data_IF_825679610558
#
_entry.id   IF_825679610558
#
_cell.length_a   1.000
_cell.length_b   1.000
_cell.length_c   1.000
_cell.angle_alpha   90.00
_cell.angle_beta   90.00
_cell.angle_gamma   90.00
#
_symmetry.space_group_name_H-M   'P 1'
#
loop_
_entity.id
_entity.type
_entity.pdbx_description
1 polymer ?
#
# COMPACT_ATOMS: atom_id res chain seq x y z
N UNK A 1 -7.75 -7.02 9.67
CA UNK A 1 -7.43 -5.23 9.61
C UNK A 1 -8.92 -4.70 8.43
N UNK A 2 -9.69 -4.47 9.19
CA UNK A 2 -11.23 -4.08 8.62
C UNK A 2 -10.37 -2.34 7.85
N UNK A 3 -11.65 -2.04 6.78
CA UNK A 3 -11.44 -1.04 5.79
C UNK A 3 -11.17 0.38 6.69
N UNK A 4 -11.61 0.14 7.99
CA UNK A 4 -11.60 1.49 9.02
C UNK A 4 -10.41 1.65 9.59
N UNK A 5 -9.62 0.63 10.21
CA UNK A 5 -8.52 0.21 9.98
C UNK A 5 -7.52 0.68 9.06
N UNK A 6 -7.34 0.47 8.21
CA UNK A 6 -6.90 0.51 7.01
C UNK A 6 -6.76 2.82 7.07
N UNK A 7 -8.13 3.34 6.31
CA UNK A 7 -8.20 4.44 6.86
C UNK A 7 -7.83 5.31 7.45
N UNK A 8 -7.67 4.50 9.02
CA UNK A 8 -6.92 4.85 9.85
C UNK A 8 -5.33 5.15 9.81
N UNK A 9 -4.65 3.63 9.22
CA UNK A 9 -3.64 3.41 8.96
C UNK A 9 -2.87 4.50 8.36
N UNK A 10 -3.47 4.89 7.02
CA UNK A 10 -2.95 5.93 6.08
C UNK A 10 -3.55 7.18 6.16
N UNK A 11 -4.20 7.47 7.53
CA UNK A 11 -4.64 8.74 7.57
C UNK A 11 -3.39 9.05 8.58
N UNK A 12 -2.91 8.20 9.60
CA UNK A 12 -1.74 8.43 10.30
C UNK A 12 -0.69 8.58 9.58
N UNK A 13 -0.08 7.43 8.71
CA UNK A 13 0.49 7.49 7.47
C UNK A 13 1.06 9.13 6.78
N UNK A 14 -0.17 9.87 6.87
CA UNK A 14 0.29 10.93 6.43
C UNK A 14 -0.49 12.24 7.06
N UNK A 15 0.10 11.73 8.36
CA UNK A 15 -0.05 12.80 9.60
C UNK A 15 -0.84 13.93 9.77
N UNK A 16 -2.39 13.68 9.48
CA UNK A 16 -3.39 14.02 9.66
C UNK A 16 -4.52 13.76 10.47
N UNK A 17 -4.95 14.89 11.16
CA UNK A 17 -6.08 14.52 12.19
C UNK A 17 -7.39 13.71 11.63
N UNK A 18 -8.07 13.47 12.12
CA UNK A 18 -9.65 12.67 12.18
C UNK A 18 -10.28 14.11 11.73
N UNK A 19 -10.00 15.48 12.32
CA UNK A 19 -10.85 16.53 11.78
C UNK A 19 -9.93 16.85 10.51
N UNK A 20 -8.90 17.12 10.17
CA UNK A 20 -8.54 17.54 8.86
C UNK A 20 -9.01 16.25 7.80
N UNK A 21 -8.56 15.54 7.83
CA UNK A 21 -9.45 14.50 6.67
C UNK A 21 -10.81 14.63 6.43
N UNK A 22 -11.43 14.85 7.56
CA UNK A 22 -12.95 15.38 7.53
C UNK A 22 -13.66 16.68 6.77
N UNK A 23 -12.60 17.52 7.16
CA UNK A 23 -12.46 19.29 6.64
C UNK A 23 -12.05 18.72 5.07
N UNK A 24 -11.42 18.33 4.73
CA UNK A 24 -11.08 17.88 3.57
C UNK A 24 -12.21 17.17 1.78
N UNK A 25 -12.78 16.43 3.14
CA UNK A 25 -13.85 15.37 2.39
C UNK A 25 -15.62 15.97 2.94
N UNK A 26 -15.54 17.25 3.44
CA UNK A 26 -16.64 17.95 3.84
C UNK A 26 -17.48 17.08 4.85
N UNK A 27 -16.90 16.50 5.79
CA UNK A 27 -17.53 15.47 7.02
C UNK A 27 -17.11 15.89 8.30
N UNK A 28 -17.92 15.90 9.23
CA UNK A 28 -17.42 16.17 10.86
C UNK A 28 -16.43 14.85 11.42
N UNK A 29 -15.38 15.23 12.53
CA UNK A 29 -14.27 14.09 12.50
C UNK A 29 -14.83 12.99 13.51
N UNK A 30 -16.22 13.11 14.24
CA UNK A 30 -17.02 11.83 14.59
C UNK A 30 -17.52 11.25 13.09
N UNK A 31 -17.32 11.52 11.96
CA UNK A 31 -18.34 10.65 11.16
C UNK A 31 -16.67 9.70 10.05
N UNK A 32 -15.60 10.33 10.69
CA UNK A 32 -13.86 9.61 9.58
C UNK A 32 -13.94 8.92 11.23
N UNK A 33 -14.15 9.32 12.57
CA UNK A 33 -13.73 7.75 14.04
C UNK A 33 -14.82 7.02 13.33
N UNK A 34 -16.34 7.32 13.23
CA UNK A 34 -17.22 5.99 13.10
C UNK A 34 -16.50 5.02 12.19
N UNK A 35 -15.93 5.42 10.77
CA UNK A 35 -15.24 4.87 9.57
C UNK A 35 -14.61 4.30 10.54
N UNK A 36 -13.53 4.50 10.83
CA UNK A 36 -11.96 4.27 11.51
C UNK A 36 -12.49 2.71 12.72
N UNK A 37 -13.44 3.11 13.00
CA UNK A 37 -13.83 2.13 14.39
C UNK A 37 -14.60 0.67 13.75
N UNK A 38 -14.91 1.22 12.42
CA UNK A 38 -16.15 -0.01 11.57
C UNK A 38 -17.54 0.15 12.28
N UNK A 39 -17.83 1.39 12.94
CA UNK A 39 -19.34 1.45 13.25
C UNK A 39 -20.19 1.93 11.96
N UNK A 40 -19.50 2.71 11.11
CA UNK A 40 -20.21 2.94 10.09
C UNK A 40 -19.37 2.51 8.44
N UNK A 41 -20.05 1.84 7.41
CA UNK A 41 -18.95 1.89 6.13
C UNK A 41 -19.57 2.99 5.68
N UNK A 42 -17.99 3.40 4.75
CA UNK A 42 -18.47 4.54 3.71
C UNK A 42 -19.15 3.96 2.64
N UNK A 43 -19.92 4.80 2.17
CA UNK A 43 -20.35 4.59 0.63
C UNK A 43 -19.49 4.90 -0.29
N UNK A 44 -19.36 4.57 -1.75
CA UNK A 44 -18.37 4.55 -2.31
C UNK A 44 -18.26 6.12 -2.94
N UNK A 45 -18.92 7.12 -2.77
CA UNK A 45 -18.47 8.24 -3.09
C UNK A 45 -17.46 8.70 -1.84
N UNK A 46 -18.28 8.61 -0.44
CA UNK A 46 -17.45 9.04 0.41
C UNK A 46 -15.82 8.12 0.43
N UNK A 47 -15.59 7.43 -0.06
CA UNK A 47 -14.77 6.09 -0.15
C UNK A 47 -13.80 6.60 -1.04
N UNK A 48 -14.26 7.31 -2.63
CA UNK A 48 -13.15 7.66 -3.33
C UNK A 48 -12.93 9.11 -2.61
N UNK A 49 -13.60 10.27 -2.35
CA UNK A 49 -13.10 11.34 -1.68
C UNK A 49 -12.01 11.12 -0.23
N UNK A 50 -12.51 9.78 0.82
CA UNK A 50 -11.17 9.43 0.97
C UNK A 50 -9.92 8.75 0.85
N UNK A 51 -10.15 8.13 -0.67
CA UNK A 51 -8.96 7.89 -1.02
C UNK A 51 -7.85 8.82 -1.36
N UNK A 52 -8.83 10.06 -2.66
CA UNK A 52 -7.88 11.54 -2.40
C UNK A 52 -7.94 11.87 -1.62
N UNK A 53 -8.18 12.27 -0.20
CA UNK A 53 -7.75 13.09 0.81
C UNK A 53 -6.63 12.36 0.99
N UNK A 54 -6.34 11.06 1.04
CA UNK A 54 -5.60 10.15 1.73
C UNK A 54 -4.38 9.82 0.90
N UNK A 55 -4.15 10.10 -0.58
CA UNK A 55 -4.01 9.64 -1.55
C UNK A 55 -3.60 8.16 -2.07
N UNK A 56 -4.33 7.39 -1.70
CA UNK A 56 -4.09 6.05 -1.40
C UNK A 56 -5.40 5.11 -2.97
N UNK A 57 -4.73 4.67 -3.15
CA UNK A 57 -5.32 3.90 -4.45
C UNK A 57 -6.72 2.75 -3.46
N UNK A 58 -8.07 3.80 -4.53
CA UNK A 58 -9.29 2.86 -3.84
C UNK A 58 -9.41 1.40 -4.35
N UNK A 59 -8.95 0.81 -4.94
CA UNK A 59 -9.05 -0.51 -5.13
C UNK A 59 -8.06 -0.83 -3.73
N UNK A 60 -7.03 -0.40 -3.39
CA UNK A 60 -6.36 -1.39 -2.23
C UNK A 60 -6.84 -0.91 -0.69
N UNK A 61 -7.83 -0.08 -0.61
CA UNK A 61 -8.48 0.57 0.31
C UNK A 61 -9.71 -0.66 0.60
N UNK A 62 -10.81 -0.64 -0.64
CA UNK A 62 -11.59 -1.93 -0.68
C UNK A 62 -11.66 -3.73 -0.54
N UNK A 63 -10.27 -3.71 -0.16
CA UNK A 63 -10.03 -5.60 -0.12
C UNK A 63 -10.90 -5.56 1.63
N UNK A 64 -11.94 -6.42 1.79
CA UNK A 64 -12.72 -6.68 2.82
C UNK A 64 -12.00 -7.31 3.52
N UNK A 65 -11.05 -8.07 3.28
CA UNK A 65 -10.31 -8.75 4.27
C UNK A 65 -8.91 -9.42 4.09
N UNK A 66 -8.27 -8.28 4.25
CA UNK A 66 -6.95 -7.76 4.74
C UNK A 66 -6.38 -7.66 6.70
N UNK A 67 -5.32 -8.48 6.83
CA UNK A 67 -4.50 -9.34 6.06
C UNK A 67 -4.69 -10.67 5.78
N UNK A 68 -4.49 -11.18 4.53
CA UNK A 68 -4.66 -12.33 4.33
C UNK A 68 -3.87 -13.57 4.77
N UNK A 69 -4.59 -14.26 5.24
CA UNK A 69 -4.03 -15.59 6.17
C UNK A 69 -3.49 -16.33 4.74
N UNK A 70 -2.23 -17.28 5.30
CA UNK A 70 -1.66 -18.34 4.11
C UNK A 70 -2.53 -18.94 3.54
N UNK A 71 -3.92 -19.42 4.10
CA UNK A 71 -4.98 -20.41 3.09
C UNK A 71 -5.29 -19.45 2.36
N UNK A 72 -5.83 -17.69 2.31
CA UNK A 72 -5.94 -17.18 1.01
C UNK A 72 -4.84 -16.97 0.38
N UNK A 73 -3.89 -17.26 0.53
CA UNK A 73 -2.61 -17.18 -0.27
C UNK A 73 -2.78 -18.42 -1.36
N UNK A 74 -3.04 -19.38 -0.73
CA UNK A 74 -2.84 -20.70 -1.27
C UNK A 74 -4.19 -20.96 -2.43
N UNK A 75 -5.53 -20.35 -1.70
CA UNK A 75 -6.47 -20.30 -2.74
C UNK A 75 -6.24 -19.46 -4.07
N UNK A 76 -5.64 -18.15 -3.91
CA UNK A 76 -5.16 -17.11 -4.61
C UNK A 76 -4.04 -17.88 -5.80
N UNK A 77 -3.49 -18.65 -5.04
CA UNK A 77 -2.23 -19.06 -6.19
C UNK A 77 -2.83 -20.41 -6.97
N UNK A 78 -3.60 -21.33 -6.48
CA UNK A 78 -4.57 -22.60 -6.96
C UNK A 78 -5.27 -22.08 -8.26
N UNK A 79 -6.05 -20.87 -7.66
CA UNK A 79 -7.00 -20.36 -9.16
C UNK A 79 -5.69 -19.82 -9.97
N UNK A 80 -5.00 -18.82 -9.59
CA UNK A 80 -3.81 -18.36 -10.68
C UNK A 80 -3.39 -19.35 -11.28
N UNK A 81 -3.05 -20.69 -10.79
CA UNK A 81 -2.51 -21.66 -11.86
C UNK A 81 -3.67 -22.61 -12.42
N UNK A 82 -4.64 -22.18 -12.67
CA UNK A 82 -5.82 -22.72 -13.58
C UNK A 82 -5.56 -21.79 -14.62
N UNK A 83 -4.86 -20.58 -14.57
CA UNK A 83 -4.73 -19.20 -15.68
C UNK A 83 -3.45 -19.15 -16.05
N UNK A 84 -2.58 -19.36 -15.24
CA UNK A 84 -1.23 -19.01 -15.62
C UNK A 84 -0.19 -20.02 -15.21
N UNK A 85 0.58 -20.96 -16.02
CA UNK A 85 1.14 -21.85 -15.50
C UNK A 85 2.29 -21.42 -14.37
N UNK A 86 1.87 -22.36 -13.27
CA UNK A 86 3.18 -22.04 -12.15
C UNK A 86 3.59 -22.77 -11.68
N UNK A 87 4.66 -23.06 -11.57
CA UNK A 87 5.66 -24.29 -11.27
C UNK A 87 6.19 -23.95 -9.88
N UNK A 88 6.58 -25.06 -9.28
CA UNK A 88 6.96 -25.14 -7.89
C UNK A 88 8.60 -26.15 -7.74
N UNK A 89 9.47 -25.39 -7.20
CA UNK A 89 10.76 -26.10 -7.40
C UNK A 89 11.38 -25.88 -6.09
N UNK A 90 12.61 -26.66 -5.66
CA UNK A 90 13.49 -26.28 -4.88
C UNK A 90 14.46 -25.25 -5.63
N UNK A 91 14.47 -24.14 -4.59
CA UNK A 91 15.79 -22.69 -5.25
C UNK A 91 16.61 -22.90 -4.02
N UNK A 92 18.00 -22.99 -4.42
CA UNK A 92 19.28 -22.43 -3.95
C UNK A 92 19.15 -20.97 -3.52
N UNK A 93 19.15 -21.13 -2.42
CA UNK A 93 18.98 -19.29 -1.58
C UNK A 93 20.28 -18.63 -1.46
N UNK A 94 21.71 -19.66 -1.37
CA UNK A 94 23.14 -19.06 -1.07
C UNK A 94 24.11 -19.97 -2.06
N UNK A 95 24.48 -19.32 -2.92
CA UNK A 95 25.65 -19.97 -3.40
C UNK A 95 26.53 -20.37 -3.09
N UNK A 96 27.08 -20.44 -1.98
CA UNK A 96 27.96 -21.05 -1.03
C UNK A 96 27.31 -21.98 -0.42
N UNK A 97 26.47 -22.32 -0.26
CA UNK A 97 25.35 -23.70 0.36
C UNK A 97 24.61 -24.21 -0.43
N UNK A 98 25.28 -24.95 -1.39
CA UNK A 98 24.09 -25.89 -2.60
C UNK A 98 22.87 -26.30 -1.84
N UNK A 99 23.22 -26.90 -0.66
CA UNK A 99 21.79 -27.98 0.11
C UNK A 99 20.95 -26.70 1.52
N UNK A 100 21.47 -25.61 0.85
CA UNK A 100 20.45 -24.52 1.57
C UNK A 100 19.67 -23.90 0.26
N UNK A 101 18.27 -24.54 0.29
CA UNK A 101 17.25 -24.82 -0.60
C UNK A 101 16.18 -24.29 0.55
N UNK A 102 15.27 -23.79 -0.43
CA UNK A 102 13.45 -23.42 -0.16
C UNK A 102 12.55 -23.87 -1.11
N UNK A 103 11.29 -23.48 -1.21
CA UNK A 103 10.82 -23.43 -2.20
C UNK A 103 10.11 -22.78 -3.41
N UNK A 104 10.43 -22.24 -4.45
CA UNK A 104 10.23 -21.37 -4.98
C UNK A 104 9.38 -21.94 -5.71
N UNK A 105 8.58 -20.56 -6.22
CA UNK A 105 7.31 -20.93 -7.03
C UNK A 105 7.88 -19.78 -8.44
N UNK A 106 7.53 -20.28 -9.50
CA UNK A 106 8.28 -19.54 -10.79
C UNK A 106 7.10 -19.66 -12.36
N UNK A 107 6.83 -18.44 -12.05
CA UNK A 107 5.67 -18.34 -13.50
C UNK A 107 6.31 -18.95 -14.96
N UNK A 108 5.36 -19.77 -15.90
CA UNK A 108 5.66 -20.51 -16.78
C UNK A 108 5.92 -18.67 -17.94
N UNK A 109 6.22 -19.47 -19.13
CA UNK A 109 6.99 -18.38 -20.40
C UNK A 109 6.22 -17.58 -20.90
N UNK A 110 4.95 -17.31 -20.86
CA UNK A 110 4.08 -16.45 -21.55
C UNK A 110 3.39 -16.09 -20.64
N UNK A 111 3.40 -16.21 -19.58
CA UNK A 111 2.86 -15.23 -18.33
C UNK A 111 4.01 -14.61 -17.79
N UNK A 112 4.82 -15.19 -17.27
CA UNK A 112 5.78 -14.10 -16.64
C UNK A 112 6.41 -12.80 -17.78
N UNK A 113 5.90 -12.61 -18.86
CA UNK A 113 6.45 -12.06 -19.54
C UNK A 113 5.31 -10.55 -19.30
N UNK A 114 4.14 -11.41 -18.78
CA UNK A 114 3.69 -9.80 -18.38
C UNK A 114 2.98 -9.37 -16.92
N UNK A 115 4.00 -9.88 -16.11
CA UNK A 115 4.17 -9.87 -14.65
C UNK A 115 5.64 -9.55 -14.31
N UNK A 116 6.96 -10.14 -15.31
CA UNK A 116 8.25 -9.74 -14.96
C UNK A 116 8.30 -8.50 -14.24
N UNK A 117 8.17 -7.27 -15.49
CA UNK A 117 8.59 -5.77 -15.12
C UNK A 117 7.62 -5.46 -13.57
N UNK A 118 6.82 -6.19 -13.49
CA UNK A 118 6.15 -5.65 -11.98
C UNK A 118 6.50 -6.51 -10.79
N UNK A 119 7.32 -7.15 -10.96
CA UNK A 119 8.36 -7.67 -10.54
C UNK A 119 9.69 -7.02 -9.94
N UNK A 120 9.98 -7.15 -11.01
CA UNK A 120 11.55 -6.24 -11.08
C UNK A 120 11.03 -4.40 -10.19
N UNK A 121 10.16 -4.33 -10.95
CA UNK A 121 10.25 -3.11 -9.88
C UNK A 121 9.66 -2.87 -8.44
N UNK A 122 9.10 -3.63 -8.52
CA UNK A 122 8.65 -4.11 -6.79
C UNK A 122 10.37 -4.62 -6.35
N UNK A 123 11.00 -5.40 -6.86
CA UNK A 123 12.38 -5.49 -6.10
C UNK A 123 13.17 -4.73 -5.97
N UNK A 124 13.69 -3.47 -6.94
CA UNK A 124 13.66 -2.56 -6.93
C UNK A 124 13.56 -1.26 -5.77
N UNK A 125 12.35 -1.42 -5.17
CA UNK A 125 11.77 -0.87 -4.09
C UNK A 125 12.05 -1.52 -2.93
N UNK A 126 12.21 -2.93 -2.71
CA UNK A 126 13.00 -3.50 -1.52
C UNK A 126 14.28 -2.92 -1.42
N UNK A 127 15.01 -3.35 -2.34
CA UNK A 127 16.07 -2.96 -2.42
C UNK A 127 16.32 -1.52 -1.68
N UNK A 128 15.95 -0.79 -2.54
CA UNK A 128 16.11 0.51 -2.29
C UNK A 128 15.99 1.15 -0.18
N UNK A 129 14.74 0.41 0.00
CA UNK A 129 14.08 -0.01 1.26
C UNK A 129 15.65 -0.68 2.08
N UNK A 130 16.06 -1.50 1.66
CA UNK A 130 17.33 -2.49 2.34
C UNK A 130 18.30 -1.50 2.40
N UNK A 131 18.78 -0.96 1.30
CA UNK A 131 19.73 -0.15 1.50
C UNK A 131 19.69 1.18 1.95
N UNK A 132 18.23 1.93 2.65
CA UNK A 132 18.21 2.95 3.69
C UNK A 132 17.86 4.32 2.82
N UNK A 133 17.57 4.36 1.40
CA UNK A 133 17.11 5.19 0.22
C UNK A 133 15.56 5.78 0.74
N UNK A 134 14.41 4.72 1.04
CA UNK A 134 13.47 5.52 1.29
C UNK A 134 12.94 4.64 2.66
N UNK A 135 12.11 5.39 3.26
CA UNK A 135 11.37 4.78 4.23
C UNK A 135 10.41 3.72 4.75
N UNK A 136 10.02 3.12 5.11
CA UNK A 136 9.50 1.90 5.47
C UNK A 136 8.18 2.61 4.89
N UNK A 137 7.84 3.63 5.61
CA UNK A 137 6.28 4.38 4.69
C UNK A 137 6.27 4.69 3.46
N UNK A 138 7.47 4.58 2.96
CA UNK A 138 7.39 5.40 1.62
C UNK A 138 7.19 3.94 0.83
N UNK A 139 7.68 2.66 1.23
CA UNK A 139 7.44 1.69 0.54
C UNK A 139 6.12 1.00 0.81
N UNK A 140 5.24 1.22 1.93
CA UNK A 140 3.97 1.17 2.36
C UNK A 140 2.89 1.93 1.11
N UNK A 141 3.54 3.09 0.86
CA UNK A 141 2.55 4.27 0.19
C UNK A 141 2.93 3.83 -1.23
N UNK A 142 4.11 3.49 -1.89
CA UNK A 142 3.77 2.81 -2.90
C UNK A 142 3.62 1.27 -3.39
N UNK A 143 3.50 1.15 -2.75
CA UNK A 143 2.50 -0.50 -2.79
C UNK A 143 0.45 0.16 -2.64
N UNK A 144 0.74 0.38 -1.94
CA UNK A 144 -0.58 1.13 -1.94
C UNK A 144 -1.40 2.15 -2.56
N UNK A 145 -0.26 2.78 -3.77
CA UNK A 145 -0.78 3.27 -4.74
C UNK A 145 -0.31 2.94 -6.14
N UNK A 146 0.24 1.41 -6.24
CA UNK A 146 0.61 0.83 -7.66
C UNK A 146 -0.91 0.29 -8.50
N UNK A 147 -0.64 0.51 -9.59
CA UNK A 147 0.45 1.03 -10.10
C UNK A 147 0.40 2.26 -10.77
N UNK A 148 -0.29 3.21 -9.77
CA UNK A 148 0.05 4.69 -10.23
C UNK A 148 1.25 4.98 -9.30
N UNK A 149 1.71 4.63 -9.10
CA UNK A 149 3.12 4.81 -8.28
C UNK A 149 3.94 4.78 -9.08
N UNK A 150 3.71 4.01 -10.27
CA UNK A 150 4.66 4.04 -11.79
C UNK A 150 4.76 5.00 -11.93
N UNK A 151 3.72 5.80 -12.32
CA UNK A 151 3.44 7.06 -13.19
C UNK A 151 4.45 8.54 -13.17
N UNK A 152 4.77 9.20 -14.37
CA UNK A 152 5.61 10.17 -14.01
C UNK A 152 5.10 11.45 -12.94
N UNK A 153 3.41 11.83 -12.99
CA UNK A 153 3.10 12.59 -12.57
C UNK A 153 2.91 12.26 -10.71
N UNK A 154 2.81 10.79 -10.25
CA UNK A 154 3.41 10.42 -9.05
C UNK A 154 4.20 11.34 -8.14
N UNK A 155 3.35 11.48 -6.91
CA UNK A 155 4.14 12.59 -5.71
C UNK A 155 4.60 11.48 -4.97
N UNK A 156 6.27 11.76 -4.82
CA UNK A 156 7.07 10.68 -4.02
C UNK A 156 6.33 10.79 -2.21
N UNK A 157 5.85 9.86 -1.41
CA UNK A 157 5.33 9.91 -0.10
C UNK A 157 6.13 11.29 0.68
N UNK A 158 7.28 11.26 0.89
CA UNK A 158 8.24 12.45 1.42
C UNK A 158 7.38 14.08 1.03
N UNK A 159 7.36 13.93 -0.35
CA UNK A 159 7.07 15.01 -0.55
C UNK A 159 5.31 15.34 -1.02
N UNK A 160 4.71 14.27 -0.47
CA UNK A 160 3.49 14.26 -0.46
C UNK A 160 2.75 14.70 0.76
N UNK A 161 3.92 14.31 1.71
CA UNK A 161 3.39 14.54 3.29
C UNK A 161 3.62 16.18 3.65
N UNK A 162 4.63 16.32 2.70
CA UNK A 162 5.40 17.73 2.94
C UNK A 162 3.93 18.89 2.78
N UNK A 163 3.53 18.57 1.89
CA UNK A 163 2.12 19.44 0.85
C UNK A 163 0.59 19.25 2.16
N UNK A 164 0.93 17.98 2.72
CA UNK A 164 -0.43 18.02 3.43
C UNK A 164 -0.26 18.62 4.76
N UNK A 165 1.19 18.51 5.31
CA UNK A 165 1.52 19.54 6.22
C UNK A 165 1.62 21.07 6.12
N UNK A 166 1.58 21.16 5.24
CA UNK A 166 1.78 23.02 4.47
C UNK A 166 0.25 23.28 4.50
N UNK A 167 -0.86 22.48 3.53
CA UNK A 167 -2.03 22.73 3.51
C UNK A 167 -2.65 22.56 4.69
N UNK A 168 -1.98 21.84 6.21
CA UNK A 168 -2.75 22.39 7.54
C UNK A 168 -2.41 23.38 7.96
N UNK A 169 -1.06 23.96 7.65
CA UNK A 169 -0.75 25.27 8.32
C UNK A 169 -1.21 26.42 8.50
N UNK A 170 -2.77 26.74 7.75
CA UNK A 170 -3.77 27.28 8.11
C UNK A 170 -3.90 27.41 9.62
N UNK A 171 -3.46 26.48 10.92
CA UNK A 171 -3.22 26.38 11.80
C UNK A 171 -1.54 26.53 12.61
N UNK A 172 -1.83 27.67 12.99
CA UNK A 172 -0.13 28.15 13.89
C UNK A 172 1.50 27.13 13.90
N UNK A 173 1.74 27.94 13.37
CA UNK A 173 3.56 27.24 13.57
C UNK A 173 3.67 26.69 14.37
N UNK A 174 4.82 25.60 14.78
CA UNK A 174 5.18 24.92 15.94
C UNK A 174 6.74 25.49 15.67
N UNK A 175 7.22 26.37 16.78
CA UNK A 175 8.66 26.59 16.29
C UNK A 175 9.72 25.23 16.38
N UNK A 176 10.32 25.07 15.05
CA UNK A 176 11.91 25.13 15.32
C UNK A 176 11.71 23.42 14.89
N UNK A 177 12.47 22.59 13.76
CA UNK A 177 13.38 21.98 13.50
C UNK A 177 14.84 22.23 12.65
N UNK A 178 15.26 22.72 13.96
CA UNK A 178 16.95 22.59 13.64
C UNK A 178 17.83 21.60 12.48
#
# INVERSE_FOLDING_TARGET
MSLGKLIKKFRELRRITQKALGDRIHLDDVRIRQYELDIRTPKDDVLENISAALHVNKEYLKEPDYPYTEHDLMRFLFKLDDSIEVNIRPVILNDEDPEYTTTGIYFGSEAILRIRNMLEQWQEMKEKYENNEITKEALQDWKANYPNSLKKDYVPFEESNVKFYRKGITAKIPPDIK
#
